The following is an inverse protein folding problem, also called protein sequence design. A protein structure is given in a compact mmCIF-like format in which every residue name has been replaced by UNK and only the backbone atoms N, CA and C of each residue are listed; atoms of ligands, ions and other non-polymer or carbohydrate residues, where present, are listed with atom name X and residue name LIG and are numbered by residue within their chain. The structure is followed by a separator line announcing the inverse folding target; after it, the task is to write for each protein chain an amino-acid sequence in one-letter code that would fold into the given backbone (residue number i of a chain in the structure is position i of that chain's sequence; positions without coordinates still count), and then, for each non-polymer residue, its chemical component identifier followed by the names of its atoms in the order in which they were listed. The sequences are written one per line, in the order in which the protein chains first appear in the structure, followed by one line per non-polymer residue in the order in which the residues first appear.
data_IF_319842501942
#
_entry.id   IF_319842501942
#
_cell.length_a   1.000
_cell.length_b   1.000
_cell.length_c   1.000
_cell.angle_alpha   90.00
_cell.angle_beta   90.00
_cell.angle_gamma   90.00
#
_symmetry.space_group_name_H-M   'P 1'
#
loop_
_entity.id
_entity.type
_entity.pdbx_description
1 polymer ?
#
# COMPACT_ATOMS: atom_id res chain seq x y z
N UNK A 1 -47.79 20.12 -22.07
CA UNK A 1 -46.46 20.78 -21.13
C UNK A 1 -46.21 19.83 -20.36
N UNK A 2 -45.41 18.75 -20.52
CA UNK A 2 -45.13 17.75 -19.34
C UNK A 2 -44.37 16.90 -20.21
N UNK A 3 -42.93 16.46 -20.16
CA UNK A 3 -41.91 15.46 -20.57
C UNK A 3 -40.42 16.32 -19.89
N UNK A 4 -40.24 16.97 -18.96
CA UNK A 4 -38.76 17.64 -18.60
C UNK A 4 -39.35 17.53 -17.35
N UNK A 5 -38.89 16.68 -16.58
CA UNK A 5 -38.71 16.25 -15.19
C UNK A 5 -38.49 15.08 -14.13
N UNK A 6 -38.01 14.47 -15.65
CA UNK A 6 -37.73 12.44 -15.26
C UNK A 6 -36.15 12.61 -15.59
N UNK A 7 -35.43 13.76 -16.49
CA UNK A 7 -34.18 13.56 -16.69
C UNK A 7 -33.07 14.33 -15.45
N UNK A 8 -33.28 14.70 -14.51
CA UNK A 8 -32.63 15.33 -13.47
C UNK A 8 -32.33 13.87 -12.49
N UNK A 9 -32.61 12.67 -12.57
CA UNK A 9 -31.91 11.92 -12.00
C UNK A 9 -31.48 10.53 -12.66
N UNK A 10 -30.68 10.93 -13.63
CA UNK A 10 -29.79 9.96 -13.72
C UNK A 10 -28.71 9.34 -12.58
N UNK A 11 -29.26 8.06 -12.53
CA UNK A 11 -29.30 7.29 -11.65
C UNK A 11 -27.63 7.59 -11.20
N UNK A 12 -26.75 7.62 -10.05
CA UNK A 12 -25.65 8.01 -9.71
C UNK A 12 -25.22 6.33 -9.42
N UNK A 13 -24.97 5.43 -10.80
CA UNK A 13 -24.96 4.25 -10.47
C UNK A 13 -23.09 4.48 -9.96
N UNK A 14 -23.69 3.73 -8.85
CA UNK A 14 -22.76 3.66 -7.98
C UNK A 14 -21.79 2.63 -8.78
N UNK A 15 -21.03 2.57 -9.61
CA UNK A 15 -20.33 1.96 -9.96
C UNK A 15 -19.67 1.00 -8.80
N UNK A 16 -19.96 -0.38 -8.40
CA UNK A 16 -19.70 -1.16 -7.64
C UNK A 16 -18.42 -1.98 -8.01
N UNK A 17 -17.37 -1.83 -6.69
CA UNK A 17 -15.98 -2.22 -7.10
C UNK A 17 -15.86 -3.65 -7.65
N UNK A 18 -15.71 -4.35 -8.47
CA UNK A 18 -15.65 -5.63 -9.07
C UNK A 18 -14.74 -6.25 -8.11
N UNK A 19 -14.77 -7.41 -8.19
CA UNK A 19 -13.41 -8.72 -7.75
C UNK A 19 -12.33 -8.51 -8.01
N UNK A 20 -11.69 -7.86 -9.30
CA UNK A 20 -10.43 -7.55 -9.50
C UNK A 20 -10.16 -6.43 -8.76
N UNK A 21 -10.76 -5.03 -8.58
CA UNK A 21 -10.25 -4.38 -7.27
C UNK A 21 -10.15 -4.73 -6.33
N UNK A 22 -10.13 -5.47 -5.55
CA UNK A 22 -10.50 -6.01 -4.20
C UNK A 22 -8.77 -6.64 -4.19
N UNK A 23 -8.76 -7.19 -5.09
CA UNK A 23 -8.10 -8.23 -5.40
C UNK A 23 -6.71 -7.37 -5.30
N UNK A 24 -6.50 -6.42 -6.37
CA UNK A 24 -5.30 -5.65 -6.81
C UNK A 24 -5.21 -4.82 -5.24
N UNK A 25 -6.33 -4.42 -4.29
CA UNK A 25 -5.96 -3.41 -3.11
C UNK A 25 -5.74 -4.60 -2.26
N UNK A 26 -6.04 -5.77 -2.29
CA UNK A 26 -5.09 -6.89 -1.09
C UNK A 26 -3.57 -6.70 -1.51
N UNK A 27 -3.57 -7.24 -2.94
CA UNK A 27 -2.16 -7.27 -3.36
C UNK A 27 -1.14 -5.87 -3.14
N UNK A 28 -1.41 -5.00 -3.29
CA UNK A 28 -1.11 -3.41 -2.88
C UNK A 28 -0.88 -3.29 -1.44
N UNK A 29 -1.69 -3.76 -0.68
CA UNK A 29 -1.44 -3.78 0.88
C UNK A 29 -0.01 -4.68 1.33
N UNK A 30 -0.29 -6.09 0.79
CA UNK A 30 0.89 -6.58 0.72
C UNK A 30 2.74 -6.38 0.68
N UNK A 31 2.67 -5.48 -0.87
CA UNK A 31 3.39 -4.88 -1.79
C UNK A 31 4.26 -3.78 -0.64
N UNK A 32 3.30 -2.85 0.00
CA UNK A 32 3.47 -1.99 0.70
C UNK A 32 3.46 -1.64 2.13
N UNK A 33 2.97 -1.98 2.75
CA UNK A 33 3.26 -2.91 4.47
C UNK A 33 4.28 -3.14 5.14
N UNK A 34 5.55 -3.61 4.37
CA UNK A 34 6.46 -4.12 5.02
C UNK A 34 6.40 -4.77 5.93
N UNK A 35 5.40 -5.78 5.71
CA UNK A 35 5.28 -7.55 6.63
C UNK A 35 6.54 -8.13 6.53
N UNK A 36 6.81 -8.19 5.58
CA UNK A 36 7.99 -9.43 4.92
C UNK A 36 9.33 -8.64 4.97
N UNK A 37 9.32 -8.02 5.53
CA UNK A 37 10.88 -6.89 5.82
C UNK A 37 11.98 -7.95 6.59
N UNK A 38 11.51 -8.13 7.53
CA UNK A 38 12.00 -9.18 8.38
C UNK A 38 11.98 -10.36 8.48
N UNK A 39 11.83 -10.98 7.07
CA UNK A 39 11.77 -12.69 6.35
C UNK A 39 13.23 -12.83 5.52
N UNK A 40 14.10 -13.60 5.73
CA UNK A 40 15.04 -14.03 4.82
C UNK A 40 14.59 -14.96 3.83
N UNK A 41 13.33 -15.01 3.79
CA UNK A 41 12.49 -15.75 2.37
C UNK A 41 12.61 -15.39 1.05
N UNK A 42 12.34 -15.79 0.28
CA UNK A 42 11.88 -15.45 -1.08
C UNK A 42 10.37 -14.24 -0.83
N UNK A 43 9.61 -14.49 -0.04
CA UNK A 43 9.06 -13.71 0.18
C UNK A 43 9.22 -12.40 -0.11
N UNK A 44 10.26 -12.02 0.57
CA UNK A 44 10.66 -10.70 0.59
C UNK A 44 10.61 -9.88 -0.80
N UNK A 45 10.37 -10.80 -1.97
CA UNK A 45 10.04 -10.16 -3.73
C UNK A 45 8.71 -8.96 -3.22
N UNK A 46 7.83 -9.64 -2.58
CA UNK A 46 6.40 -9.23 -1.97
C UNK A 46 6.83 -8.13 -1.41
N UNK A 47 7.87 -7.77 -1.25
CA UNK A 47 7.87 -6.64 -0.23
C UNK A 47 8.59 -5.43 -1.19
N UNK A 48 8.27 -3.91 -1.23
CA UNK A 48 8.39 -3.10 -1.93
C UNK A 48 9.79 -1.96 -1.33
N UNK A 49 9.40 -2.24 0.10
CA UNK A 49 10.24 -1.74 1.15
C UNK A 49 11.70 -2.53 1.36
N UNK A 50 11.91 -3.42 0.93
CA UNK A 50 13.17 -4.70 0.67
C UNK A 50 13.63 -4.37 -1.10
N UNK A 51 12.47 -4.43 -1.71
CA UNK A 51 13.17 -4.22 -3.76
C UNK A 51 13.84 -2.80 -3.29
N UNK A 52 13.18 -1.47 -2.66
CA UNK A 52 13.93 -0.20 -3.17
C UNK A 52 14.93 -0.20 -2.18
N UNK A 53 15.23 -0.98 -1.21
CA UNK A 53 16.12 -0.98 -0.52
C UNK A 53 16.46 0.20 0.56
N UNK A 54 16.97 0.47 1.63
CA UNK A 54 17.24 1.38 2.49
C UNK A 54 17.91 2.32 2.56
N UNK A 55 17.08 3.88 2.15
CA UNK A 55 17.16 5.28 1.68
C UNK A 55 17.64 5.80 3.57
N UNK A 56 18.63 6.38 3.28
CA UNK A 56 18.28 7.52 4.99
C UNK A 56 19.28 6.42 6.16
N UNK A 57 20.34 5.31 5.88
CA UNK A 57 20.76 5.02 6.87
C UNK A 57 21.71 5.96 6.90
N UNK A 58 21.27 5.93 8.48
CA UNK A 58 22.68 6.68 9.19
C UNK A 58 23.34 5.93 10.40
N UNK A 59 24.63 6.53 10.83
CA UNK A 59 25.47 6.00 11.61
C UNK A 59 24.72 6.03 13.10
N UNK A 60 24.00 5.09 14.03
CA UNK A 60 23.62 4.78 14.97
C UNK A 60 24.99 4.64 15.92
N UNK A 61 24.10 4.97 17.51
CA UNK A 61 25.25 4.21 18.80
C UNK A 61 26.05 3.12 18.44
N UNK A 62 27.35 3.05 18.80
CA UNK A 62 28.00 1.70 18.86
C UNK A 62 28.27 0.84 17.07
N UNK A 63 28.12 2.11 15.98
CA UNK A 63 28.20 1.68 14.58
C UNK A 63 27.25 0.91 14.25
N UNK A 64 25.93 0.57 15.27
CA UNK A 64 24.82 0.23 14.15
C UNK A 64 24.28 1.20 13.31
N UNK A 65 23.52 0.60 12.08
CA UNK A 65 23.49 1.16 11.02
C UNK A 65 21.55 1.52 11.40
N UNK A 66 20.76 3.11 11.67
CA UNK A 66 19.55 3.41 11.95
C UNK A 66 19.28 4.19 11.26
N UNK A 67 18.01 4.13 10.82
CA UNK A 67 17.13 4.87 9.49
C UNK A 67 16.31 6.53 10.13
N UNK A 68 15.62 7.24 9.29
CA UNK A 68 15.15 8.55 9.38
C UNK A 68 13.56 7.48 9.89
N UNK A 69 13.58 5.87 9.40
CA UNK A 69 12.10 5.86 9.29
C UNK A 69 12.06 5.05 11.56
N UNK A 70 11.92 5.81 11.84
CA UNK A 70 11.23 5.18 13.67
C UNK A 70 11.39 3.62 13.82
N UNK A 71 11.80 3.16 14.61
CA UNK A 71 12.16 2.32 15.62
C UNK A 71 10.27 1.60 15.87
N UNK A 72 9.55 2.01 15.59
CA UNK A 72 8.05 1.39 15.81
C UNK A 72 7.02 1.18 14.46
N UNK A 73 7.35 2.02 13.03
CA UNK A 73 6.71 1.82 12.28
C UNK A 73 6.64 0.12 12.00
N UNK A 74 5.49 -0.32 11.51
CA UNK A 74 5.30 -1.99 11.32
C UNK A 74 5.59 -2.13 9.66
N UNK A 75 6.80 -1.44 9.26
CA UNK A 75 7.01 -1.27 7.79
C UNK A 75 8.56 -0.81 7.33
N UNK A 76 9.37 -0.89 8.26
CA UNK A 76 10.73 -0.75 8.48
C UNK A 76 11.78 -0.29 9.25
#
# INVERSE_FOLDING_TARGET
MTKQGDAVAGELATEKVGIKGYLAFFLTIIFFSGVFSGTDSWWRVFDFSVLNGSFGQLPGANGATTSFRGAGGRGG
#
